data_IF_937384482252
#
_entry.id   IF_937384482252
#
_cell.length_a   1.000
_cell.length_b   1.000
_cell.length_c   1.000
_cell.angle_alpha   90.00
_cell.angle_beta   90.00
_cell.angle_gamma   90.00
#
_symmetry.space_group_name_H-M   'P 1'
#
loop_
_entity.id
_entity.type
_entity.pdbx_description
1 polymer ?
#
# COMPACT_ATOMS: atom_id res chain seq x y z
N UNK A 1 15.00 -17.67 12.32
CA UNK A 1 13.85 -17.15 12.04
C UNK A 1 13.82 -17.49 10.09
N UNK A 2 13.04 -18.77 9.62
CA UNK A 2 12.80 -18.31 7.98
C UNK A 2 12.42 -17.41 6.90
N UNK A 3 11.48 -16.91 7.81
CA UNK A 3 11.14 -15.94 7.10
C UNK A 3 11.23 -14.41 7.21
N UNK A 4 11.01 -13.72 8.27
CA UNK A 4 11.67 -12.35 8.86
C UNK A 4 12.88 -12.84 9.25
N UNK A 5 13.96 -12.44 8.35
CA UNK A 5 15.31 -12.43 9.00
C UNK A 5 15.59 -11.45 9.52
N UNK A 6 17.32 -11.57 9.86
CA UNK A 6 18.00 -10.24 10.71
C UNK A 6 17.69 -9.06 9.48
N UNK A 7 18.49 -9.43 7.96
CA UNK A 7 18.51 -8.67 6.93
C UNK A 7 17.20 -7.60 6.76
N UNK A 8 15.62 -8.59 7.19
CA UNK A 8 14.59 -7.81 7.25
C UNK A 8 14.64 -6.45 8.68
N UNK A 9 14.85 -6.82 9.61
CA UNK A 9 14.99 -6.24 10.74
C UNK A 9 16.03 -4.95 10.44
N UNK A 10 17.33 -5.14 9.08
CA UNK A 10 17.94 -3.91 8.76
C UNK A 10 17.50 -2.95 8.26
N UNK A 11 16.96 -3.77 7.00
CA UNK A 11 15.58 -2.56 6.12
C UNK A 11 14.68 -1.80 6.93
N UNK A 12 14.00 -2.71 7.94
CA UNK A 12 13.12 -2.11 9.01
C UNK A 12 13.85 -0.69 9.51
N UNK A 13 15.34 -1.07 10.22
CA UNK A 13 15.93 0.05 10.51
C UNK A 13 16.59 1.16 9.69
N UNK A 14 16.59 0.87 8.66
CA UNK A 14 16.90 1.77 7.72
C UNK A 14 15.80 2.74 7.09
N UNK A 15 14.50 2.18 7.16
CA UNK A 15 12.96 2.53 6.86
C UNK A 15 12.75 3.93 8.15
N UNK A 16 13.04 2.97 9.01
CA UNK A 16 12.98 3.98 10.74
C UNK A 16 13.83 5.31 10.00
N UNK A 17 15.49 5.42 10.09
CA UNK A 17 15.85 5.86 10.13
C UNK A 17 15.65 7.22 8.78
N UNK A 18 15.45 6.92 7.62
CA UNK A 18 14.76 7.36 6.68
C UNK A 18 13.35 8.62 6.82
N UNK A 19 12.84 8.20 7.88
CA UNK A 19 11.48 8.75 8.37
C UNK A 19 11.70 9.71 9.59
N UNK A 20 12.86 9.31 9.91
CA UNK A 20 13.28 10.21 11.20
C UNK A 20 14.44 10.87 10.88
N UNK A 21 14.96 10.89 9.48
CA UNK A 21 15.79 11.73 8.71
C UNK A 21 14.86 12.85 7.85
N UNK A 22 13.96 12.45 7.42
CA UNK A 22 12.79 13.27 6.69
C UNK A 22 13.32 12.86 5.26
N UNK A 23 14.08 12.51 4.87
CA UNK A 23 14.19 11.65 3.66
C UNK A 23 13.52 11.16 2.54
N UNK A 24 12.32 10.56 3.51
CA UNK A 24 10.95 9.89 3.43
C UNK A 24 10.14 10.72 2.78
N UNK A 25 9.93 12.01 4.04
CA UNK A 25 8.99 12.94 3.89
C UNK A 25 9.54 13.87 2.53
N UNK A 26 10.73 14.30 2.35
CA UNK A 26 11.25 14.71 1.06
C UNK A 26 10.78 14.38 -0.37
N UNK A 27 11.35 13.23 0.01
CA UNK A 27 11.08 12.40 -1.51
C UNK A 27 9.78 12.60 -1.36
N UNK A 28 8.39 12.39 -0.87
CA UNK A 28 7.22 12.31 -1.11
C UNK A 28 6.81 13.07 -1.60
N UNK A 29 6.93 14.54 -1.13
CA UNK A 29 6.64 15.92 -1.17
C UNK A 29 6.92 16.35 -3.13
N UNK A 30 8.49 15.60 -3.58
CA UNK A 30 9.04 16.14 -4.42
C UNK A 30 7.93 14.70 -5.68
N UNK A 31 7.77 13.82 -5.73
CA UNK A 31 7.37 12.99 -6.27
C UNK A 31 5.67 13.49 -5.97
N UNK A 32 5.34 13.67 -4.98
CA UNK A 32 3.79 14.72 -5.30
C UNK A 32 3.58 16.10 -6.05
N UNK A 33 4.69 17.01 -5.69
CA UNK A 33 4.37 17.44 -6.31
C UNK A 33 4.98 17.72 -7.99
N UNK A 34 5.38 16.50 -8.56
CA UNK A 34 5.80 16.10 -10.20
C UNK A 34 4.17 15.58 -10.36
N UNK A 35 3.28 14.85 -9.91
CA UNK A 35 1.92 14.69 -10.35
C UNK A 35 1.82 13.13 -10.04
N UNK A 36 2.90 12.36 -8.56
CA UNK A 36 2.83 10.93 -8.27
C UNK A 36 2.70 9.98 -8.92
N UNK A 37 3.81 10.23 -10.51
CA UNK A 37 4.02 9.33 -11.25
C UNK A 37 3.89 7.60 -10.86
N UNK A 38 5.05 7.55 -9.89
CA UNK A 38 5.63 6.30 -8.80
C UNK A 38 4.17 5.66 -8.38
N UNK A 39 3.88 6.82 -7.52
CA UNK A 39 2.29 6.44 -6.69
C UNK A 39 1.14 5.67 -7.44
N UNK A 40 1.00 6.77 -8.73
CA UNK A 40 -0.52 6.42 -10.00
C UNK A 40 0.00 4.86 -10.59
N UNK A 41 1.45 4.63 -10.95
CA UNK A 41 1.39 3.78 -11.42
C UNK A 41 1.74 2.31 -10.43
N UNK A 42 2.54 2.61 -9.09
CA UNK A 42 1.70 1.83 -8.08
C UNK A 42 0.45 1.03 -8.08
N UNK A 43 -0.57 1.92 -8.32
CA UNK A 43 -2.25 2.12 -7.44
C UNK A 43 -2.36 1.26 -8.72
N UNK A 44 -2.12 1.41 -9.80
CA UNK A 44 -2.54 0.83 -11.08
C UNK A 44 -2.23 -0.83 -11.34
N UNK A 45 -1.13 -1.29 -10.76
CA UNK A 45 -0.53 -2.43 -10.72
C UNK A 45 -0.74 -3.36 -9.71
N UNK A 46 -1.29 -3.19 -8.59
CA UNK A 46 -2.01 -3.38 -7.68
C UNK A 46 -3.49 -3.90 -7.70
N UNK A 47 -4.09 -2.61 -8.13
CA UNK A 47 -5.50 -3.07 -8.87
C UNK A 47 -5.38 -3.95 -10.03
N UNK A 48 -4.57 -4.31 -10.99
CA UNK A 48 -4.62 -5.20 -11.41
C UNK A 48 -4.28 -6.49 -10.71
N UNK A 49 -3.59 -7.04 -9.89
CA UNK A 49 -2.85 -7.89 -9.23
C UNK A 49 -3.88 -8.84 -8.61
N UNK A 50 -3.93 -10.22 -9.33
CA UNK A 50 -4.83 -11.68 -9.22
C UNK A 50 -5.75 -11.37 -7.42
N UNK A 51 -4.65 -11.27 -6.87
CA UNK A 51 -5.31 -10.93 -5.61
C UNK A 51 -6.34 -10.24 -5.25
N UNK A 52 -6.72 -9.32 -5.98
CA UNK A 52 -7.68 -8.18 -6.10
C UNK A 52 -8.86 -9.19 -6.54
N UNK A 53 -9.10 -9.05 -7.41
CA UNK A 53 -9.83 -10.10 -8.39
C UNK A 53 -10.70 -11.01 -7.77
N UNK A 54 -9.73 -12.12 -7.24
CA UNK A 54 -10.34 -12.80 -6.66
C UNK A 54 -10.74 -12.49 -5.51
N UNK A 55 -10.24 -11.72 -4.59
CA UNK A 55 -10.42 -10.75 -3.27
C UNK A 55 -11.79 -9.81 -3.40
N UNK A 56 -12.31 -9.98 -4.30
CA UNK A 56 -13.37 -8.93 -4.60
C UNK A 56 -14.57 -10.17 -4.67
N UNK A 57 -14.26 -10.87 -5.57
CA UNK A 57 -15.37 -12.11 -6.03
C UNK A 57 -15.93 -12.62 -4.34
N UNK A 58 -14.85 -13.13 -3.68
CA UNK A 58 -14.87 -13.93 -2.13
C UNK A 58 -16.08 -12.94 -1.14
N UNK A 59 -15.37 -11.67 -1.10
CA UNK A 59 -15.88 -11.20 -0.32
C UNK A 59 -17.56 -10.35 -0.96
N UNK A 60 -17.43 -9.58 -1.88
CA UNK A 60 -19.32 -9.97 -2.66
C UNK A 60 -20.17 -10.97 -2.37
N UNK A 61 -19.84 -12.32 -1.56
CA UNK A 61 -19.94 -13.72 -1.61
C UNK A 61 -20.34 -13.45 0.08
N UNK A 62 -20.00 -12.38 0.88
CA UNK A 62 -20.28 -12.71 2.32
C UNK A 62 -21.03 -11.56 2.56
N UNK A 63 -22.08 -11.95 2.78
CA UNK A 63 -23.22 -10.92 3.65
C UNK A 63 -23.12 -9.74 4.39
N UNK A 64 -22.23 -10.77 5.83
CA UNK A 64 -22.04 -9.79 6.64
C UNK A 64 -20.68 -8.56 6.24
N UNK A 65 -19.99 -9.13 5.22
CA UNK A 65 -18.86 -7.93 4.89
C UNK A 65 -19.73 -6.66 4.42
N UNK A 66 -20.39 -6.96 3.36
CA UNK A 66 -21.68 -5.75 2.53
C UNK A 66 -21.84 -5.16 3.49
N UNK A 67 -22.93 -5.25 4.62
CA UNK A 67 -23.03 -4.90 5.20
C UNK A 67 -22.37 -4.14 6.36
N UNK A 68 -21.28 -3.93 6.19
CA UNK A 68 -20.08 -3.22 6.95
C UNK A 68 -19.21 -2.31 6.39
N UNK A 69 -20.09 -2.00 4.85
CA UNK A 69 -18.91 -1.46 4.67
C UNK A 69 -18.42 0.01 4.94
N UNK A 70 -16.83 0.07 5.08
CA UNK A 70 -17.08 1.43 6.61
C UNK A 70 -16.36 2.22 4.96
N UNK A 71 -16.25 2.21 3.52
CA UNK A 71 -15.32 2.71 2.85
C UNK A 71 -15.93 2.55 1.58
N UNK A 72 -16.29 3.94 1.10
CA UNK A 72 -16.93 4.49 -0.18
C UNK A 72 -16.00 4.59 -1.27
N UNK A 73 -16.15 3.57 -2.06
CA UNK A 73 -15.29 3.76 -3.50
C UNK A 73 -15.80 4.48 -4.42
N UNK A 74 -16.58 5.65 -4.13
CA UNK A 74 -16.21 6.39 -5.37
C UNK A 74 -15.91 7.91 -4.98
N UNK A 75 -15.38 7.66 -3.82
CA UNK A 75 -14.35 8.88 -3.06
C UNK A 75 -12.73 8.64 -3.14
N UNK A 76 -12.26 7.78 -3.60
CA UNK A 76 -10.50 7.12 -4.03
C UNK A 76 -10.47 7.19 -5.30
#
# INVERSE_FOLDING_TARGET
>A
PRIITDETKQVMKQVLKDIQSGEYAKSFILENAAGAPTLLSRRRLMAEHQIETVGEKLRAMMPWIKKNKLVDQTRN
#
